data_IF_875053696719
#
_entry.id   IF_875053696719
#
_cell.length_a   1.000
_cell.length_b   1.000
_cell.length_c   1.000
_cell.angle_alpha   90.00
_cell.angle_beta   90.00
_cell.angle_gamma   90.00
#
_symmetry.space_group_name_H-M   'P 1'
#
loop_
_entity.id
_entity.type
_entity.pdbx_description
1 polymer ?
#
# COMPACT_ATOMS: atom_id res chain seq x y z
N UNK A 1 -25.05 14.11 -11.02
CA UNK A 1 -23.98 12.95 -10.73
C UNK A 1 -25.03 12.05 -10.06
N UNK A 2 -24.28 10.92 -10.78
CA UNK A 2 -25.04 9.36 -10.17
C UNK A 2 -23.98 9.31 -8.88
N UNK A 3 -24.82 8.47 -8.44
CA UNK A 3 -24.17 7.65 -6.78
C UNK A 3 -23.16 6.72 -6.99
N UNK A 4 -22.86 6.54 -7.81
CA UNK A 4 -21.83 4.99 -8.29
C UNK A 4 -20.41 6.20 -9.26
N UNK A 5 -20.99 7.35 -9.74
CA UNK A 5 -19.70 8.03 -10.11
C UNK A 5 -18.94 8.70 -9.32
N UNK A 6 -19.92 9.51 -8.18
CA UNK A 6 -19.37 10.04 -6.70
C UNK A 6 -18.59 9.04 -5.91
N UNK A 7 -19.26 7.74 -6.04
CA UNK A 7 -18.04 6.94 -5.19
C UNK A 7 -16.63 6.45 -5.61
N UNK A 8 -16.54 6.66 -7.48
CA UNK A 8 -15.69 6.46 -7.61
C UNK A 8 -14.90 7.19 -7.91
N UNK A 9 -14.90 8.69 -7.79
CA UNK A 9 -14.23 10.14 -7.82
C UNK A 9 -13.74 9.64 -6.76
N UNK A 10 -14.49 9.61 -5.23
CA UNK A 10 -13.86 9.71 -4.19
C UNK A 10 -12.77 8.25 -4.07
N UNK A 11 -12.97 6.94 -4.88
CA UNK A 11 -11.57 6.04 -4.24
C UNK A 11 -10.43 6.48 -5.72
N UNK A 12 -10.97 7.14 -6.70
CA UNK A 12 -9.66 7.72 -7.33
C UNK A 12 -8.48 8.95 -6.40
N UNK A 13 -9.91 9.73 -5.96
CA UNK A 13 -8.79 10.85 -5.01
C UNK A 13 -8.10 10.38 -3.78
N UNK A 14 -8.94 9.29 -2.77
CA UNK A 14 -7.88 8.42 -1.85
C UNK A 14 -7.06 7.85 -2.56
N UNK A 15 -6.81 6.92 -3.62
CA UNK A 15 -5.76 6.35 -4.28
C UNK A 15 -4.51 7.21 -4.16
N UNK A 16 -4.82 8.33 -5.22
CA UNK A 16 -3.73 9.02 -5.73
C UNK A 16 -3.14 10.05 -3.77
N UNK A 17 -3.55 10.52 -2.79
CA UNK A 17 -3.39 10.95 -1.75
C UNK A 17 -2.59 9.90 -0.87
N UNK A 18 -3.49 8.69 -1.04
CA UNK A 18 -2.82 7.53 -0.15
C UNK A 18 -1.18 7.20 -0.85
N UNK A 19 -1.18 7.32 -2.24
CA UNK A 19 0.05 7.23 -2.79
C UNK A 19 1.27 8.38 -2.64
N UNK A 20 1.21 9.51 -2.29
CA UNK A 20 2.02 10.44 -1.83
C UNK A 20 2.03 10.23 -0.37
N UNK A 21 0.96 9.74 0.74
CA UNK A 21 0.96 10.16 1.48
C UNK A 21 0.73 9.00 3.13
N UNK A 22 1.25 7.48 2.59
CA UNK A 22 0.80 6.36 2.96
C UNK A 22 2.04 6.55 4.89
N UNK A 23 1.09 6.17 5.55
CA UNK A 23 1.92 5.98 7.09
C UNK A 23 3.05 5.11 6.72
N UNK A 24 3.96 5.77 7.40
CA UNK A 24 5.02 4.58 7.27
C UNK A 24 5.41 3.84 8.87
N UNK A 25 4.92 2.95 9.26
CA UNK A 25 5.27 1.98 10.42
C UNK A 25 6.55 1.01 11.10
N UNK A 26 6.50 1.05 11.98
CA UNK A 26 7.92 -0.41 12.47
C UNK A 26 7.03 -1.66 12.07
N UNK A 27 8.13 -2.36 11.21
CA UNK A 27 7.64 -4.04 11.40
C UNK A 27 9.06 -5.03 11.77
N UNK A 28 8.61 -5.53 12.89
CA UNK A 28 9.54 -6.83 13.14
C UNK A 28 9.89 -7.92 12.50
N UNK A 29 10.64 -7.96 11.77
CA UNK A 29 10.82 -9.42 10.98
C UNK A 29 11.89 -10.24 11.43
N UNK A 30 11.89 -11.83 11.01
CA UNK A 30 12.98 -12.89 11.56
C UNK A 30 13.81 -12.75 10.08
N UNK A 31 14.56 -12.20 10.01
CA UNK A 31 16.02 -12.31 9.35
C UNK A 31 16.48 -13.93 8.79
N UNK A 32 16.62 -14.70 7.21
CA UNK A 32 17.46 -15.69 7.59
C UNK A 32 18.25 -16.29 8.20
N UNK A 33 18.58 -15.70 9.30
CA UNK A 33 20.16 -15.84 10.00
C UNK A 33 19.80 -16.20 11.79
N UNK A 34 18.15 -16.27 11.77
CA UNK A 34 16.93 -16.50 12.88
C UNK A 34 17.35 -15.10 13.93
N UNK A 35 18.35 -14.02 13.56
CA UNK A 35 17.49 -12.55 14.03
C UNK A 35 16.43 -12.13 13.86
N UNK A 36 16.13 -10.78 14.87
CA UNK A 36 14.99 -10.40 14.72
C UNK A 36 15.50 -9.14 14.13
N UNK A 37 15.11 -8.05 12.89
CA UNK A 37 15.34 -6.68 12.81
C UNK A 37 14.10 -6.06 12.67
N UNK A 38 13.92 -4.84 12.91
CA UNK A 38 12.93 -3.76 12.57
C UNK A 38 13.21 -2.76 11.20
N UNK A 39 12.26 -2.92 10.66
CA UNK A 39 12.37 -1.93 8.87
C UNK A 39 10.80 -1.04 9.42
N UNK A 40 11.11 -0.34 9.00
CA UNK A 40 10.12 1.45 8.45
C UNK A 40 9.12 0.47 7.01
N UNK A 41 7.68 0.09 7.34
CA UNK A 41 7.51 -0.02 6.12
C UNK A 41 6.10 0.81 6.01
N UNK A 42 5.71 0.83 4.65
CA UNK A 42 3.99 1.28 4.72
C UNK A 42 2.97 0.34 5.02
N UNK A 43 2.14 1.32 6.21
CA UNK A 43 0.94 0.17 7.21
C UNK A 43 0.46 -0.42 6.66
N UNK A 44 0.29 -0.37 5.10
CA UNK A 44 -0.91 -1.09 4.74
C UNK A 44 0.08 -2.93 4.60
N UNK A 45 1.27 -2.86 4.71
CA UNK A 45 2.44 -3.91 4.80
C UNK A 45 2.10 -4.78 5.44
N UNK A 46 1.60 -3.99 6.84
CA UNK A 46 1.71 -4.67 8.06
C UNK A 46 0.04 -5.15 8.25
N UNK A 47 -0.52 -4.26 7.92
CA UNK A 47 -2.22 -4.36 8.60
C UNK A 47 -2.85 -5.32 6.98
N UNK A 48 -2.66 -5.38 6.08
CA UNK A 48 -3.15 -6.33 5.08
C UNK A 48 -2.80 -7.85 5.46
N UNK A 49 -3.98 -8.73 5.57
CA UNK A 49 -3.93 -9.91 5.62
C UNK A 49 -3.76 -10.76 4.16
N UNK A 50 -2.31 -10.53 3.81
CA UNK A 50 -1.81 -11.02 2.47
C UNK A 50 -2.37 -12.09 2.08
N UNK A 51 -2.01 -12.83 0.53
CA UNK A 51 -2.21 -14.10 0.30
C UNK A 51 -0.86 -14.94 0.35
N UNK A 52 0.11 -13.97 0.43
CA UNK A 52 1.75 -14.75 0.83
C UNK A 52 2.36 -14.33 2.26
N UNK A 53 3.34 -14.47 2.32
CA UNK A 53 4.19 -14.47 3.48
C UNK A 53 4.32 -12.73 3.23
N UNK A 54 5.01 -12.11 4.70
CA UNK A 54 4.99 -10.53 4.63
C UNK A 54 6.90 -10.22 4.10
N UNK A 55 7.28 -11.25 4.00
CA UNK A 55 8.98 -11.49 3.29
C UNK A 55 8.51 -11.04 2.25
N UNK A 56 7.91 -12.26 1.29
CA UNK A 56 7.63 -11.73 -0.32
C UNK A 56 6.85 -9.83 -0.49
N UNK A 57 6.01 -9.57 0.40
CA UNK A 57 5.11 -8.26 0.23
C UNK A 57 6.94 -7.46 0.80
N UNK A 58 7.82 -7.38 1.46
CA UNK A 58 8.67 -6.41 1.80
C UNK A 58 9.67 -6.52 0.14
N UNK A 59 9.70 -7.62 -0.01
CA UNK A 59 10.96 -7.93 -1.59
C UNK A 59 10.04 -7.53 -2.83
N UNK A 60 8.55 -7.12 -2.79
CA UNK A 60 7.80 -6.37 -3.81
C UNK A 60 8.00 -4.77 -3.37
N UNK A 61 7.84 -4.74 -2.29
CA UNK A 61 8.07 -3.03 -1.89
C UNK A 61 9.30 -2.89 -2.15
N UNK A 62 10.50 -3.88 -1.92
CA UNK A 62 12.14 -3.22 -2.08
C UNK A 62 12.14 -2.54 -3.69
N UNK A 63 11.40 -4.23 -4.43
CA UNK A 63 11.64 -3.84 -6.22
C UNK A 63 10.86 -2.24 -6.20
N UNK A 64 9.84 -1.91 -5.77
CA UNK A 64 8.94 -0.79 -6.16
C UNK A 64 9.92 0.38 -5.85
N UNK A 65 11.04 0.41 -4.61
CA UNK A 65 11.21 1.44 -3.95
C UNK A 65 12.60 1.95 -4.73
N UNK A 66 13.50 0.34 -5.55
CA UNK A 66 14.57 0.69 -5.94
C UNK A 66 14.92 1.67 -6.84
N UNK A 67 14.16 2.50 -7.68
CA UNK A 67 14.21 3.61 -8.44
C UNK A 67 14.51 5.22 -7.46
N UNK A 68 14.03 4.84 -6.37
CA UNK A 68 14.31 5.70 -5.40
C UNK A 68 13.54 7.54 -5.83
N UNK A 69 12.57 7.16 -6.68
CA UNK A 69 11.44 8.11 -6.95
C UNK A 69 9.77 7.47 -6.53
N UNK A 70 10.41 8.42 -5.10
CA UNK A 70 8.63 8.39 -3.96
C UNK A 70 7.36 8.53 -4.96
N UNK A 71 7.28 9.21 -5.72
CA UNK A 71 5.89 9.55 -6.70
C UNK A 71 5.68 8.02 -7.56
N UNK A 72 6.72 7.51 -7.25
CA UNK A 72 6.09 6.08 -8.23
C UNK A 72 6.14 5.03 -7.04
N UNK A 73 6.45 4.85 -6.31
CA UNK A 73 6.44 3.64 -5.10
C UNK A 73 5.47 3.17 -5.10
N UNK A 74 4.07 3.33 -4.57
CA UNK A 74 2.80 2.90 -5.03
C UNK A 74 2.37 2.47 -6.19
N UNK A 75 2.48 2.84 -7.47
CA UNK A 75 2.03 2.43 -8.48
C UNK A 75 2.86 1.25 -9.03
N UNK A 76 4.16 1.41 -8.65
CA UNK A 76 5.18 0.22 -9.22
C UNK A 76 4.78 -1.13 -8.17
N UNK A 77 4.68 -0.71 -6.80
CA UNK A 77 4.02 -1.39 -5.91
C UNK A 77 2.64 -2.85 -6.61
N UNK A 78 1.80 -1.51 -6.60
CA UNK A 78 0.36 -2.39 -7.75
C UNK A 78 0.82 -3.25 -8.33
N UNK A 79 1.81 -2.25 -9.24
CA UNK A 79 2.02 -3.82 -10.74
C UNK A 79 2.98 -4.72 -10.42
N UNK A 80 3.63 -4.97 -9.21
CA UNK A 80 3.87 -5.92 -8.48
C UNK A 80 3.17 -7.57 -8.13
N UNK A 81 1.75 -6.72 -7.88
CA UNK A 81 0.98 -7.85 -7.24
C UNK A 81 0.40 -8.00 -7.88
N UNK A 82 -0.46 -9.22 -7.85
CA UNK A 82 -1.39 -10.29 -8.61
C UNK A 82 -2.62 -9.30 -8.20
N UNK A 83 -3.55 -9.99 -8.97
CA UNK A 83 -4.94 -9.48 -8.88
C UNK A 83 -5.83 -9.92 -7.02
N UNK A 84 -5.56 -10.88 -6.62
CA UNK A 84 -6.23 -10.75 -5.18
C UNK A 84 -5.76 -9.84 -4.48
N UNK A 85 -3.99 -9.64 -4.39
CA UNK A 85 -3.40 -8.65 -3.23
C UNK A 85 -3.68 -6.88 -4.27
N UNK A 86 -3.98 -6.75 -5.47
CA UNK A 86 -4.18 -5.79 -5.35
C UNK A 86 -5.89 -5.34 -5.14
N UNK A 87 -6.27 -6.32 -5.27
CA UNK A 87 -8.05 -6.01 -4.69
C UNK A 87 -7.75 -5.88 -3.06
N UNK A 88 -7.12 -6.67 -1.94
CA UNK A 88 -7.02 -6.31 -1.12
C UNK A 88 -6.14 -4.82 -0.57
N UNK A 89 -5.36 -4.90 -1.24
CA UNK A 89 -4.89 -3.25 -1.43
C UNK A 89 -6.02 -2.30 -1.76
N UNK A 90 -6.76 -2.25 -2.44
CA UNK A 90 -8.27 -0.85 -2.93
C UNK A 90 -9.26 -1.43 -1.93
N UNK A 91 -9.20 -2.09 -1.35
CA UNK A 91 -10.14 -2.62 -0.24
C UNK A 91 -9.62 -1.85 0.88
N UNK A 92 -8.40 -1.89 1.48
CA UNK A 92 -7.66 -1.28 2.54
C UNK A 92 -7.96 -0.30 2.37
N UNK A 93 -7.27 0.60 0.99
CA UNK A 93 -7.03 1.87 1.13
C UNK A 93 -8.20 2.61 1.06
N UNK A 94 -9.90 1.75 0.38
CA UNK A 94 -10.75 2.94 0.62
C UNK A 94 -11.42 2.87 1.74
N UNK A 95 -11.34 1.72 2.68
CA UNK A 95 -11.55 1.62 4.35
C UNK A 95 -10.83 2.53 5.30
N UNK A 96 -9.71 2.33 5.08
CA UNK A 96 -9.03 2.82 6.34
C UNK A 96 -8.27 4.23 5.65
N UNK A 97 -7.94 4.79 4.78
CA UNK A 97 -7.11 6.31 4.41
C UNK A 97 -8.11 7.23 4.19
N UNK A 98 -8.11 8.48 5.20
CA UNK A 98 -9.27 9.52 5.17
C UNK A 98 -8.01 10.66 4.99
N UNK A 99 -6.96 10.61 4.55
CA UNK A 99 -6.03 11.70 4.46
C UNK A 99 -6.48 13.01 3.11
N UNK A 100 -7.32 12.52 2.24
CA UNK A 100 -7.14 13.00 1.01
C UNK A 100 -8.28 14.12 1.15
N UNK A 101 -7.53 15.53 0.30
CA UNK A 101 -8.49 16.33 0.40
C UNK A 101 -9.83 16.59 0.00
N UNK A 102 -11.03 16.67 0.39
CA UNK A 102 -12.36 16.67 0.27
C UNK A 102 -13.03 17.50 -1.32
N UNK A 103 -13.70 16.46 -2.21
CA UNK A 103 -14.19 16.80 -3.20
C UNK A 103 -15.45 17.69 -3.11
N UNK A 104 -16.20 17.28 -1.81
CA UNK A 104 -17.54 17.79 -2.31
C UNK A 104 -17.68 18.38 -0.35
#
# INVERSE_FOLDING_TARGET
>A
MTEELKIAMIAINKWMFHGWNYESVPLTIKTPYGTTDTVNVPQFIKEIKWTCNTSHMLEKWNKATRTQDPDTYMTKFYAELDNNNRRLLLEWVIQNYNGERSLF
#
